data_IF_421653366872
#
_entry.id   IF_421653366872
#
_cell.length_a   1.000
_cell.length_b   1.000
_cell.length_c   1.000
_cell.angle_alpha   90.00
_cell.angle_beta   90.00
_cell.angle_gamma   90.00
#
_symmetry.space_group_name_H-M   'P 1'
#
loop_
_entity.id
_entity.type
_entity.pdbx_description
1 polymer ?
#
# COMPACT_ATOMS: atom_id res chain seq x y z
N UNK A 1 21.24 -11.20 -4.85
CA UNK A 1 20.18 -9.95 -5.29
C UNK A 1 20.03 -9.29 -4.00
N UNK A 2 20.47 -7.44 -4.39
CA UNK A 2 19.90 -6.48 -3.87
C UNK A 2 18.01 -6.39 -3.43
N UNK A 3 18.29 -6.36 -2.68
CA UNK A 3 16.43 -5.66 -2.27
C UNK A 3 16.33 -4.33 -3.07
N UNK A 4 15.32 -3.96 -4.08
CA UNK A 4 15.09 -3.23 -4.01
C UNK A 4 14.83 -2.05 -3.05
N UNK A 5 14.79 -0.34 -3.61
CA UNK A 5 14.67 0.22 -2.99
C UNK A 5 13.23 0.56 -2.50
N UNK A 6 12.92 0.46 -0.87
CA UNK A 6 11.78 0.75 -0.08
C UNK A 6 11.35 2.24 0.29
N UNK A 7 10.07 2.40 0.19
CA UNK A 7 9.76 3.36 1.70
C UNK A 7 8.87 3.07 2.39
N UNK A 8 8.85 3.37 3.58
CA UNK A 8 8.26 2.63 4.83
C UNK A 8 8.14 3.88 5.52
N UNK A 9 6.68 3.48 5.82
CA UNK A 9 6.30 4.93 7.32
C UNK A 9 5.18 4.17 7.87
N UNK A 10 5.01 4.64 9.49
CA UNK A 10 3.88 3.95 10.14
C UNK A 10 2.62 5.19 9.94
N UNK A 11 2.07 4.71 9.95
CA UNK A 11 0.87 5.74 9.98
C UNK A 11 -0.08 5.27 10.92
N UNK A 12 -1.14 6.27 11.34
CA UNK A 12 -1.80 6.10 12.86
C UNK A 12 -3.17 6.84 12.07
N UNK A 13 -4.48 5.32 12.38
CA UNK A 13 -5.57 6.31 12.05
C UNK A 13 -6.43 6.19 13.68
N UNK A 14 -6.64 7.74 13.63
CA UNK A 14 -7.47 8.15 14.98
C UNK A 14 -6.33 8.45 15.99
N UNK A 15 -5.84 7.49 16.58
CA UNK A 15 -4.72 7.14 17.91
C UNK A 15 -3.84 6.35 17.88
N UNK A 16 -3.09 6.40 17.96
CA UNK A 16 -1.78 5.42 17.72
C UNK A 16 -2.53 4.04 19.07
N UNK A 17 -2.42 3.16 17.95
CA UNK A 17 -2.26 2.03 18.70
C UNK A 17 -3.98 1.34 18.69
N UNK A 18 -4.85 2.27 17.99
CA UNK A 18 -6.17 1.90 17.81
C UNK A 18 -5.72 0.66 16.62
N UNK A 19 -5.60 2.10 15.56
CA UNK A 19 -4.98 1.00 14.42
C UNK A 19 -4.09 1.83 13.56
N UNK A 20 -3.28 1.06 13.55
CA UNK A 20 -1.34 1.15 13.09
C UNK A 20 -1.72 0.35 11.76
N UNK A 21 -1.10 1.62 10.52
CA UNK A 21 -1.23 1.07 9.18
C UNK A 21 0.33 1.20 8.91
N UNK A 22 1.18 0.14 9.04
CA UNK A 22 2.36 -0.24 8.10
C UNK A 22 2.50 -0.02 6.65
N UNK A 23 2.70 1.33 6.08
CA UNK A 23 2.71 1.14 4.72
C UNK A 23 4.40 1.19 4.14
N UNK A 24 4.29 0.41 2.99
CA UNK A 24 5.63 0.36 2.33
C UNK A 24 4.92 0.35 0.50
N UNK A 25 5.51 1.49 0.14
CA UNK A 25 6.09 1.41 -1.51
C UNK A 25 7.56 0.68 -1.78
N UNK A 26 7.80 0.44 -3.26
CA UNK A 26 8.51 -0.27 -3.54
C UNK A 26 8.42 -0.10 -5.03
N UNK A 27 9.91 0.32 -5.65
CA UNK A 27 9.94 -0.05 -7.06
C UNK A 27 10.72 -0.68 -7.66
N UNK A 28 10.42 -1.35 -8.85
CA UNK A 28 11.06 -2.30 -9.20
C UNK A 28 11.04 -2.27 -10.60
N UNK A 29 12.70 -2.12 -11.44
CA UNK A 29 13.09 -2.15 -12.59
C UNK A 29 12.05 -3.57 -13.12
N UNK A 30 12.01 -3.62 -14.21
CA UNK A 30 11.41 -4.48 -15.01
C UNK A 30 12.45 -5.45 -16.21
N UNK A 31 13.28 -4.41 -16.32
CA UNK A 31 14.42 -4.37 -17.42
C UNK A 31 14.13 -4.20 -18.64
N UNK A 32 12.42 -4.50 -19.23
CA UNK A 32 12.11 -3.41 -20.50
C UNK A 32 11.42 -2.54 -19.98
N UNK A 33 12.13 -1.77 -20.08
CA UNK A 33 11.85 -0.13 -19.76
C UNK A 33 10.64 0.25 -19.14
N UNK A 34 9.99 -0.81 -18.46
CA UNK A 34 9.23 -0.99 -17.48
C UNK A 34 9.28 -0.35 -15.67
N UNK A 35 8.41 -0.23 -14.83
CA UNK A 35 8.49 -0.13 -13.46
C UNK A 35 7.67 -0.88 -13.30
N UNK A 36 7.97 -1.97 -12.05
CA UNK A 36 6.54 -2.29 -11.29
C UNK A 36 6.74 -1.80 -9.49
N UNK A 37 5.67 -0.93 -9.29
CA UNK A 37 5.20 -0.21 -8.75
C UNK A 37 4.24 -1.55 -7.84
N UNK A 38 4.43 -1.51 -6.18
CA UNK A 38 3.84 -2.73 -5.07
C UNK A 38 4.42 -1.63 -4.05
N UNK A 39 2.64 -1.15 -3.69
CA UNK A 39 2.08 -1.15 -2.65
C UNK A 39 1.84 -2.15 -1.55
N UNK A 40 1.65 -1.97 -0.11
CA UNK A 40 1.45 -2.71 0.77
C UNK A 40 1.19 -1.83 2.07
N UNK A 41 0.33 -2.03 2.65
CA UNK A 41 -0.29 -2.11 4.03
C UNK A 41 -0.52 -2.96 4.82
N UNK A 42 0.24 -2.89 6.51
CA UNK A 42 -0.02 -3.93 7.25
C UNK A 42 -0.83 -3.24 8.52
N UNK A 43 -1.87 -3.53 8.36
CA UNK A 43 -2.77 -2.75 9.79
C UNK A 43 -2.53 -3.78 11.09
N UNK A 44 -2.31 -3.27 12.12
CA UNK A 44 -2.18 -3.32 13.54
C UNK A 44 -3.41 -2.70 14.57
N UNK A 45 -3.10 -3.54 15.48
CA UNK A 45 -4.09 -2.33 16.34
C UNK A 45 -5.17 -3.25 17.19
N UNK A 46 -6.07 -2.73 17.84
CA UNK A 46 -7.13 -3.20 18.57
C UNK A 46 -8.47 -3.37 17.79
N UNK A 47 -8.28 -2.67 16.69
CA UNK A 47 -9.33 -2.84 15.53
C UNK A 47 -9.64 -3.34 14.77
N UNK A 48 -8.01 -4.11 14.47
CA UNK A 48 -8.08 -5.36 13.53
C UNK A 48 -8.46 -6.81 13.85
N UNK A 49 -8.36 -6.98 15.12
CA UNK A 49 -9.18 -8.04 15.59
C UNK A 49 -10.54 -7.98 15.22
N UNK A 50 -11.46 -6.52 15.08
CA UNK A 50 -12.82 -6.83 14.51
C UNK A 50 -12.70 -6.52 13.34
N UNK A 51 -11.94 -6.57 12.47
CA UNK A 51 -11.49 -6.57 10.80
C UNK A 51 -12.57 -7.59 10.05
N UNK A 52 -13.84 -7.14 10.02
CA UNK A 52 -14.43 -7.75 9.07
C UNK A 52 -14.26 -8.01 7.58
N UNK A 53 -14.86 -9.35 7.21
CA UNK A 53 -14.65 -9.42 5.56
C UNK A 53 -14.84 -8.25 4.64
N UNK A 54 -16.01 -7.29 4.95
CA UNK A 54 -16.24 -6.08 4.25
C UNK A 54 -14.95 -4.75 4.50
N UNK A 55 -14.31 -4.78 5.34
CA UNK A 55 -13.08 -4.15 5.75
C UNK A 55 -11.99 -4.15 4.64
N UNK A 56 -11.80 -5.50 4.57
CA UNK A 56 -10.91 -6.04 3.96
C UNK A 56 -10.75 -5.86 2.29
N UNK A 57 -12.74 -5.97 1.89
CA UNK A 57 -12.90 -5.94 0.19
C UNK A 57 -12.79 -4.23 0.01
N UNK A 58 -13.07 -3.26 1.43
CA UNK A 58 -13.23 -1.91 0.45
C UNK A 58 -12.08 -1.91 0.68
N UNK A 59 -11.05 -2.21 1.77
CA UNK A 59 -9.75 -1.64 1.50
C UNK A 59 -8.90 -1.93 0.65
N UNK A 60 -8.65 -3.44 -0.18
CA UNK A 60 -8.06 -4.11 -1.20
C UNK A 60 -9.34 -2.87 -2.35
N UNK A 61 -10.45 -2.87 -3.01
CA UNK A 61 -10.85 -1.61 -3.80
C UNK A 61 -10.03 -0.33 -3.60
N UNK A 62 -9.77 0.40 -2.69
CA UNK A 62 -9.06 1.43 -2.47
C UNK A 62 -7.53 1.28 -3.32
N UNK A 63 -6.57 -0.06 -2.69
CA UNK A 63 -5.94 -0.26 -3.48
C UNK A 63 -6.07 -0.61 -4.24
N UNK A 64 -6.39 -0.97 -5.44
CA UNK A 64 -6.49 -1.05 -6.63
C UNK A 64 -7.23 0.11 -7.59
N UNK A 65 -7.89 1.26 -7.12
CA UNK A 65 -8.26 2.22 -7.72
C UNK A 65 -7.01 3.42 -7.35
N UNK A 66 -6.29 3.41 -6.55
CA UNK A 66 -5.07 4.02 -6.11
C UNK A 66 -3.95 3.49 -7.25
N UNK A 67 -3.53 2.33 -7.58
CA UNK A 67 -2.82 1.75 -8.44
C UNK A 67 -3.07 2.31 -9.64
N UNK A 68 -4.56 2.20 -10.00
CA UNK A 68 -4.84 2.39 -11.66
C UNK A 68 -4.82 3.97 -11.92
N UNK A 69 -5.37 4.75 -11.00
CA UNK A 69 -4.62 6.39 -10.89
C UNK A 69 -3.68 6.56 -10.92
N UNK A 70 -3.16 6.11 -10.02
CA UNK A 70 -1.33 6.21 -10.26
C UNK A 70 -0.89 6.07 -11.53
N UNK A 71 -1.17 4.94 -11.85
CA UNK A 71 -0.19 4.23 -13.69
C UNK A 71 -1.03 5.69 -14.67
N UNK A 72 -1.96 6.09 -14.22
CA UNK A 72 -2.62 6.60 -15.42
C UNK A 72 -1.48 8.21 -15.26
N UNK A 73 -1.31 8.90 -14.06
CA UNK A 73 -0.91 9.65 -14.02
C UNK A 73 0.68 10.01 -13.95
N UNK A 74 1.73 8.56 -13.99
CA UNK A 74 3.07 8.59 -14.03
C UNK A 74 3.28 8.28 -15.60
N UNK A 75 1.98 7.53 -16.36
CA UNK A 75 2.07 7.16 -17.58
C UNK A 75 1.55 8.26 -18.49
N UNK A 76 1.06 9.32 -18.38
CA UNK A 76 0.85 10.33 -19.19
C UNK A 76 1.40 11.59 -19.30
N UNK A 77 2.79 11.61 -19.24
CA UNK A 77 3.32 12.42 -19.47
C UNK A 77 3.24 13.03 -21.20
#
# INVERSE_FOLDING_TARGET
MEKPPKFVWLGHFLFKGVLDGQHQFEIRDNGDGKTVFVQSERFSGILVLFSDKKFDLITKNGFVLMTEELKKLAENC
#
